data_IF_961367418858
#
_entry.id   IF_961367418858
#
_cell.length_a   1.000
_cell.length_b   1.000
_cell.length_c   1.000
_cell.angle_alpha   90.00
_cell.angle_beta   90.00
_cell.angle_gamma   90.00
#
_symmetry.space_group_name_H-M   'P 1'
#
loop_
_entity.id
_entity.type
_entity.pdbx_description
1 polymer ?
#
# COMPACT_ATOMS: atom_id res chain seq x y z
N UNK A 1 -6.54 -23.50 -4.99
CA UNK A 1 -4.79 -23.98 -4.33
C UNK A 1 -4.04 -24.32 -5.44
N UNK A 2 -2.80 -24.03 -6.07
CA UNK A 2 -1.98 -24.09 -7.32
C UNK A 2 -1.16 -25.54 -6.74
N UNK A 3 -0.67 -26.48 -7.36
CA UNK A 3 -0.20 -27.62 -7.58
C UNK A 3 0.90 -26.93 -7.38
N UNK A 4 1.25 -26.08 -7.96
CA UNK A 4 3.00 -25.55 -7.97
C UNK A 4 3.62 -25.12 -7.16
N UNK A 5 3.01 -24.96 -5.76
CA UNK A 5 3.28 -24.58 -4.89
C UNK A 5 3.68 -25.59 -3.73
N UNK A 6 2.98 -26.29 -3.56
CA UNK A 6 3.28 -27.61 -3.35
C UNK A 6 4.57 -28.26 -3.46
N UNK A 7 5.41 -28.45 -4.65
CA UNK A 7 6.63 -28.92 -4.95
C UNK A 7 7.45 -27.91 -5.09
N UNK A 8 7.80 -27.03 -4.48
CA UNK A 8 8.98 -25.93 -4.03
C UNK A 8 9.16 -25.46 -2.55
N UNK A 9 9.23 -26.20 -1.98
CA UNK A 9 9.52 -26.38 -0.40
C UNK A 9 9.93 -24.83 -0.02
N UNK A 10 10.88 -24.03 -0.76
CA UNK A 10 11.38 -22.53 -0.36
C UNK A 10 10.07 -21.29 -0.74
N UNK A 11 9.10 -22.19 -1.86
CA UNK A 11 8.20 -20.81 -2.46
C UNK A 11 7.04 -20.48 -1.54
N UNK A 12 6.39 -21.73 -0.29
CA UNK A 12 5.42 -21.71 0.60
C UNK A 12 6.31 -20.66 2.14
N UNK A 13 7.24 -21.08 2.16
CA UNK A 13 8.19 -20.55 3.44
C UNK A 13 8.28 -19.28 3.45
N UNK A 14 8.65 -18.69 1.59
CA UNK A 14 8.83 -17.70 1.36
C UNK A 14 7.78 -16.58 1.69
N UNK A 15 6.49 -17.00 0.74
CA UNK A 15 5.41 -16.16 1.14
C UNK A 15 5.02 -15.96 2.50
N UNK A 16 4.76 -16.83 3.42
CA UNK A 16 4.63 -16.86 4.75
C UNK A 16 5.50 -15.80 5.67
N UNK A 17 7.12 -15.87 5.31
CA UNK A 17 7.90 -14.94 5.84
C UNK A 17 7.25 -13.33 5.23
N UNK A 18 7.50 -13.11 3.98
CA UNK A 18 6.71 -11.76 3.34
C UNK A 18 4.99 -11.37 4.52
N UNK A 19 4.09 -12.59 4.23
CA UNK A 19 2.85 -12.20 5.34
C UNK A 19 3.72 -11.90 6.41
N UNK A 20 3.87 -12.65 7.05
CA UNK A 20 4.38 -11.76 8.55
C UNK A 20 5.35 -10.59 8.46
N UNK A 21 5.90 -10.10 7.48
CA UNK A 21 6.68 -9.07 7.62
C UNK A 21 5.51 -7.71 6.87
N UNK A 22 4.70 -7.93 6.04
CA UNK A 22 3.41 -7.32 5.86
C UNK A 22 2.71 -6.88 7.22
N UNK A 23 1.84 -8.05 7.72
CA UNK A 23 1.61 -8.09 9.26
C UNK A 23 2.73 -7.20 10.42
N UNK A 24 4.17 -7.34 10.19
CA UNK A 24 4.91 -6.76 10.82
C UNK A 24 4.71 -5.08 10.65
N UNK A 25 5.16 -4.80 9.37
CA UNK A 25 5.22 -3.26 8.96
C UNK A 25 3.55 -2.68 9.09
N UNK A 26 2.18 -3.62 9.54
CA UNK A 26 0.79 -2.84 9.41
C UNK A 26 1.18 -2.31 10.81
N UNK A 27 1.60 -3.35 11.80
CA UNK A 27 1.17 -3.82 13.29
C UNK A 27 1.96 -2.00 13.79
N UNK A 28 3.34 -1.94 13.46
CA UNK A 28 4.28 -0.91 13.48
C UNK A 28 3.58 0.73 13.23
N UNK A 29 3.20 0.71 12.17
CA UNK A 29 1.92 1.46 11.62
C UNK A 29 0.87 1.95 12.15
N UNK A 30 0.05 0.71 12.52
CA UNK A 30 -1.31 0.79 13.75
C UNK A 30 -1.09 1.43 15.24
N UNK A 31 0.54 0.76 15.67
CA UNK A 31 0.96 1.67 16.81
C UNK A 31 1.14 3.37 17.10
N UNK A 32 0.75 4.17 15.56
CA UNK A 32 0.49 5.22 15.91
C UNK A 32 -0.84 5.54 16.22
N UNK A 33 -1.97 4.87 16.06
CA UNK A 33 -3.10 4.74 16.58
C UNK A 33 -3.03 5.58 17.74
N UNK A 34 -2.26 5.34 18.82
CA UNK A 34 -2.55 5.41 20.04
C UNK A 34 -1.63 7.08 20.44
N UNK A 35 -0.99 7.67 19.84
CA UNK A 35 -1.09 9.08 19.05
C UNK A 35 -1.89 9.74 19.02
N UNK A 36 -3.34 9.14 18.04
CA UNK A 36 -4.52 9.99 17.73
C UNK A 36 -5.67 9.92 18.74
N UNK A 37 -6.58 10.97 18.72
CA UNK A 37 -7.86 10.56 19.69
C UNK A 37 -8.65 9.58 18.54
N UNK A 38 -9.87 9.01 19.38
CA UNK A 38 -10.36 8.34 19.41
C UNK A 38 -11.04 7.73 17.59
N UNK A 39 -11.41 9.21 17.19
CA UNK A 39 -12.09 9.31 15.86
C UNK A 39 -10.81 8.64 14.80
N UNK A 40 -9.68 9.67 14.88
CA UNK A 40 -8.52 9.90 13.74
C UNK A 40 -7.37 8.36 14.17
N UNK A 41 -7.89 7.70 15.27
CA UNK A 41 -7.50 6.13 15.81
C UNK A 41 -8.36 5.26 14.51
N UNK A 42 -9.21 5.51 14.59
CA UNK A 42 -10.15 4.35 13.76
C UNK A 42 -9.99 4.00 12.10
N UNK A 43 -10.17 5.77 11.77
CA UNK A 43 -9.83 6.06 10.15
C UNK A 43 -8.00 5.68 10.02
N UNK A 44 -7.14 5.84 10.98
CA UNK A 44 -5.81 5.47 10.88
C UNK A 44 -5.97 3.73 10.85
N UNK A 45 -6.68 3.11 11.38
CA UNK A 45 -6.45 1.70 10.89
C UNK A 45 -7.31 1.12 10.49
N UNK A 46 -8.39 2.02 10.07
CA UNK A 46 -8.82 1.33 8.55
C UNK A 46 -8.09 1.48 7.48
N UNK A 47 -7.04 2.68 7.13
CA UNK A 47 -6.18 3.02 6.12
C UNK A 47 -5.21 2.14 6.27
N UNK A 48 -4.62 1.43 7.39
CA UNK A 48 -3.82 0.68 7.79
C UNK A 48 -3.64 -0.89 7.61
N UNK A 49 -5.17 -0.76 7.06
CA UNK A 49 -6.17 -2.29 6.91
C UNK A 49 -6.48 -2.63 5.31
N UNK A 50 -6.56 -1.40 4.86
CA UNK A 50 -6.99 -1.44 3.37
C UNK A 50 -5.38 -1.36 2.58
N UNK A 51 -4.56 -0.89 2.96
CA UNK A 51 -3.67 -0.34 2.46
C UNK A 51 -2.50 -2.28 2.81
N UNK A 52 -2.53 -2.64 4.00
CA UNK A 52 -2.07 -4.39 4.32
C UNK A 52 -2.96 -5.28 2.81
N UNK A 53 -4.12 -5.46 2.87
CA UNK A 53 -4.46 -6.06 1.91
C UNK A 53 -4.38 -5.70 0.50
N UNK A 54 -4.17 -4.68 0.30
CA UNK A 54 -3.70 -4.08 -0.86
C UNK A 54 -2.57 -4.39 -1.08
N UNK A 55 -1.54 -5.01 -0.04
CA UNK A 55 -0.26 -5.18 -0.81
C UNK A 55 -0.24 -6.71 -0.52
N UNK A 56 -0.63 -7.33 0.19
CA UNK A 56 -1.07 -8.88 0.17
C UNK A 56 -1.85 -8.86 -0.54
N UNK A 57 -2.70 -8.56 -1.65
CA UNK A 57 -3.24 -8.82 -3.03
C UNK A 57 -1.93 -8.79 -4.06
N UNK A 58 -1.53 -7.47 -3.96
CA UNK A 58 -0.21 -7.36 -5.03
C UNK A 58 0.98 -8.39 -4.63
N UNK A 59 1.42 -8.56 -3.84
CA UNK A 59 2.55 -9.63 -3.44
C UNK A 59 2.17 -11.48 -2.90
N UNK A 60 1.27 -11.34 -2.69
CA UNK A 60 1.00 -12.73 -2.15
C UNK A 60 0.03 -13.41 -2.37
N UNK A 61 -1.20 -13.16 -2.75
CA UNK A 61 -2.54 -13.88 -2.83
C UNK A 61 -3.14 -13.61 -4.18
N UNK A 62 -3.52 -13.92 -5.37
CA UNK A 62 -4.38 -13.56 -6.34
C UNK A 62 -5.26 -15.01 -6.27
N UNK A 63 -6.04 -15.61 -5.68
CA UNK A 63 -7.47 -16.40 -5.02
C UNK A 63 -8.24 -15.83 -6.15
N UNK A 64 -8.62 -14.42 -6.43
CA UNK A 64 -9.77 -13.91 -7.90
C UNK A 64 -9.00 -13.02 -8.86
N UNK A 65 -7.31 -12.72 -8.53
CA UNK A 65 -6.52 -11.78 -10.02
C UNK A 65 -7.03 -10.71 -9.88
N UNK A 66 -7.33 -10.08 -8.93
CA UNK A 66 -7.96 -8.84 -8.94
C UNK A 66 -7.69 -7.65 -9.07
N UNK A 67 -6.23 -8.08 -8.17
CA UNK A 67 -5.02 -6.35 -8.18
C UNK A 67 -3.88 -7.57 -8.51
N UNK A 68 -3.36 -7.56 -9.64
CA UNK A 68 -2.38 -7.81 -10.28
C UNK A 68 -1.41 -6.62 -10.88
N UNK A 69 -0.87 -6.33 -10.62
CA UNK A 69 0.73 -5.55 -10.69
C UNK A 69 2.30 -6.21 -11.06
N UNK A 70 1.29 -7.81 -11.40
CA UNK A 70 2.32 -8.83 -11.98
C UNK A 70 3.72 -8.97 -10.79
N UNK A 71 3.48 -8.17 -9.45
CA UNK A 71 4.75 -8.35 -8.34
C UNK A 71 5.51 -9.54 -7.70
N UNK A 72 4.29 -10.90 -7.95
CA UNK A 72 4.31 -11.79 -7.56
C UNK A 72 5.71 -12.94 -8.17
N UNK A 73 6.07 -12.74 -9.61
CA UNK A 73 7.15 -12.84 -9.97
C UNK A 73 8.44 -12.14 -9.43
N UNK A 74 8.33 -11.04 -9.10
CA UNK A 74 9.41 -10.14 -7.99
C UNK A 74 9.52 -10.48 -6.85
N UNK A 75 9.19 -11.36 -6.25
CA UNK A 75 8.92 -11.60 -4.54
C UNK A 75 10.32 -11.46 -3.76
N UNK A 76 11.44 -11.70 -5.09
CA UNK A 76 12.70 -12.32 -4.99
C UNK A 76 13.44 -10.78 -4.62
N UNK A 77 13.08 -9.98 -5.22
CA UNK A 77 13.23 -8.29 -5.23
C UNK A 77 13.06 -6.96 -4.10
N UNK A 78 11.76 -8.06 -3.10
CA UNK A 78 11.02 -6.90 -1.86
C UNK A 78 11.65 -7.63 -0.38
N UNK A 79 12.78 -6.74 -0.08
CA UNK A 79 13.27 -6.42 1.10
C UNK A 79 12.44 -5.65 1.92
N UNK A 80 13.24 -5.44 3.58
CA UNK A 80 12.49 -5.10 4.47
C UNK A 80 12.00 -3.58 4.17
N UNK A 81 13.41 -2.65 3.16
CA UNK A 81 13.22 -1.49 2.95
C UNK A 81 12.53 -1.12 1.78
N UNK A 82 11.99 -2.05 0.78
CA UNK A 82 11.01 -1.91 -0.21
C UNK A 82 9.89 -1.97 0.16
N UNK A 83 9.85 -3.17 1.37
CA UNK A 83 8.34 -3.41 1.34
C UNK A 83 8.07 -2.12 3.05
N UNK A 84 8.27 -1.37 3.27
CA UNK A 84 8.10 -0.24 4.46
C UNK A 84 7.99 0.96 3.07
N UNK A 85 8.78 0.96 2.28
CA UNK A 85 8.41 2.23 1.30
C UNK A 85 7.25 1.81 0.42
N UNK A 86 6.80 0.52 -0.23
CA UNK A 86 5.41 0.21 -0.30
C UNK A 86 4.42 0.02 0.03
N UNK A 87 4.49 -0.25 1.59
CA UNK A 87 3.42 0.28 2.74
C UNK A 87 3.08 1.36 2.73
N UNK A 88 4.06 2.30 2.90
CA UNK A 88 3.82 3.69 3.15
C UNK A 88 3.06 4.20 1.70
N UNK A 89 3.24 4.08 0.74
CA UNK A 89 3.10 4.42 -0.76
C UNK A 89 1.35 3.73 -0.95
N UNK A 90 1.14 2.57 -0.24
CA UNK A 90 -0.10 2.02 -0.26
C UNK A 90 -1.29 2.87 1.04
N UNK A 91 -0.64 3.39 1.65
CA UNK A 91 -1.41 4.27 2.93
C UNK A 91 -1.65 5.44 2.14
N UNK A 92 -0.63 6.24 1.65
CA UNK A 92 -0.46 7.42 0.48
C UNK A 92 -2.21 7.14 -0.19
N UNK A 93 -1.55 6.13 -1.03
CA UNK A 93 -2.88 5.88 -1.87
C UNK A 93 -4.35 5.84 -0.98
N UNK A 94 -4.22 4.82 -0.36
CA UNK A 94 -5.90 4.86 0.43
C UNK A 94 -6.23 6.27 1.28
N UNK A 95 -5.40 7.05 1.63
CA UNK A 95 -5.40 8.86 1.62
C UNK A 95 -6.08 9.50 0.45
N UNK A 96 -5.80 9.20 -0.73
CA UNK A 96 -5.96 9.57 -1.87
C UNK A 96 -7.30 9.34 -2.42
N UNK A 97 -7.84 8.04 -1.99
CA UNK A 97 -8.87 7.34 -2.14
C UNK A 97 -10.33 7.98 -1.16
N UNK A 98 -9.61 8.29 -0.16
CA UNK A 98 -10.51 8.37 1.12
C UNK A 98 -10.78 10.05 0.76
N UNK A 99 -9.74 10.82 0.29
CA UNK A 99 -10.10 12.09 -0.37
C UNK A 99 -10.98 12.67 -0.73
N UNK A 100 -10.80 11.69 -2.10
CA UNK A 100 -11.82 11.64 -3.09
C UNK A 100 -12.96 11.15 -2.96
N UNK A 101 -13.34 10.32 -2.35
CA UNK A 101 -14.94 9.33 -2.10
C UNK A 101 -15.21 10.24 -0.95
N UNK A 102 -14.72 10.61 0.48
CA UNK A 102 -14.94 10.84 1.53
C UNK A 102 -15.37 9.66 2.65
N UNK A 103 -15.89 9.51 3.82
CA UNK A 103 -16.27 8.91 4.70
C UNK A 103 -17.22 9.55 5.53
N UNK A 104 -18.07 8.96 5.95
CA UNK A 104 -19.68 9.35 6.74
C UNK A 104 -18.66 9.70 8.27
N UNK A 105 -19.18 11.08 8.64
CA UNK A 105 -18.45 11.34 10.25
C UNK A 105 -16.63 12.13 10.01
N UNK A 106 -16.12 12.11 8.75
CA UNK A 106 -15.41 12.90 8.59
C UNK A 106 -15.20 13.92 7.63
N UNK A 107 -13.96 14.94 7.86
CA UNK A 107 -13.59 15.78 7.01
C UNK A 107 -12.55 15.29 5.91
N UNK A 108 -12.70 15.14 4.80
CA UNK A 108 -11.92 14.51 3.37
C UNK A 108 -10.96 15.47 3.50
N UNK A 109 -11.02 16.43 3.59
CA UNK A 109 -9.74 17.56 3.36
C UNK A 109 -9.14 17.78 4.53
N UNK A 110 -9.55 18.51 5.28
CA UNK A 110 -8.89 18.34 6.83
C UNK A 110 -7.91 17.01 7.41
N UNK A 111 -9.10 16.05 7.41
CA UNK A 111 -8.45 14.85 8.24
C UNK A 111 -7.65 13.58 7.19
N UNK A 112 -7.64 14.35 5.56
CA UNK A 112 -6.23 13.10 4.81
C UNK A 112 -5.00 14.22 5.49
N UNK A 113 -5.07 15.29 5.62
CA UNK A 113 -3.66 16.53 6.00
C UNK A 113 -2.90 15.72 7.18
N UNK A 114 -3.91 15.59 8.39
CA UNK A 114 -3.80 14.83 9.44
C UNK A 114 -3.23 13.35 9.46
N UNK A 115 -3.89 12.79 8.53
CA UNK A 115 -3.05 11.12 8.45
C UNK A 115 -1.85 11.01 7.29
N UNK A 116 -1.37 11.95 6.50
CA UNK A 116 0.14 12.21 6.24
C UNK A 116 0.62 12.31 7.01
N UNK A 117 0.81 13.56 8.10
CA UNK A 117 1.28 13.82 8.86
C UNK A 117 1.48 12.21 10.04
N UNK A 118 0.58 11.50 10.30
CA UNK A 118 0.86 10.43 10.60
C UNK A 118 1.77 9.53 9.80
N UNK A 119 1.23 9.11 8.78
CA UNK A 119 2.38 8.33 7.81
C UNK A 119 3.34 8.82 7.83
N UNK A 120 4.06 10.07 7.72
CA UNK A 120 5.24 10.55 7.75
C UNK A 120 6.14 10.26 8.44
N UNK A 121 5.03 10.47 10.05
CA UNK A 121 5.63 9.69 11.09
C UNK A 121 6.70 8.36 11.23
N UNK A 122 5.28 7.82 10.95
CA UNK A 122 5.98 6.26 10.61
C UNK A 122 6.83 5.71 9.63
N UNK A 123 6.47 6.16 8.57
CA UNK A 123 8.10 5.86 7.49
C UNK A 123 9.30 6.17 7.71
N UNK A 124 9.36 7.60 8.29
CA UNK A 124 10.59 8.23 8.89
C UNK A 124 11.25 7.54 9.79
N UNK A 125 10.49 7.01 10.75
CA UNK A 125 11.04 6.68 12.25
C UNK A 125 11.34 5.01 11.94
N UNK A 126 10.60 4.49 11.00
CA UNK A 126 11.23 3.19 10.37
C UNK A 126 12.16 3.33 9.29
N UNK A 127 12.63 4.14 8.69
CA UNK A 127 13.61 4.51 7.87
C UNK A 127 14.38 4.67 9.02
N UNK A 128 14.41 5.50 10.16
CA UNK A 128 15.97 5.56 11.05
C UNK A 128 16.41 4.73 11.71
N UNK A 129 15.52 3.55 11.71
CA UNK A 129 15.41 2.04 12.65
C UNK A 129 16.27 1.59 11.66
N UNK A 130 16.33 1.33 10.22
CA UNK A 130 16.98 0.69 9.17
C UNK A 130 18.28 1.49 8.82
N UNK A 131 18.87 2.19 9.78
CA UNK A 131 20.18 3.09 9.50
C UNK A 131 19.87 4.30 8.40
N UNK A 132 18.93 4.63 7.89
CA UNK A 132 18.50 5.34 6.75
C UNK A 132 18.36 7.05 7.46
N UNK A 133 19.26 7.77 7.08
CA UNK A 133 19.14 8.78 7.96
C UNK A 133 18.89 10.07 7.55
N UNK A 134 18.63 9.87 5.55
CA UNK A 134 18.40 10.77 4.76
C UNK A 134 16.50 10.41 5.08
N UNK A 135 15.86 11.60 4.83
CA UNK A 135 14.81 11.65 5.16
C UNK A 135 13.74 10.60 4.33
N UNK A 136 12.46 10.55 4.39
CA UNK A 136 11.45 9.60 3.97
C UNK A 136 11.68 9.78 2.34
N UNK A 137 11.69 8.65 1.80
CA UNK A 137 11.86 8.89 -0.04
C UNK A 137 10.89 9.52 0.10
N UNK A 138 11.08 10.21 -1.55
CA UNK A 138 9.69 10.64 -1.80
C UNK A 138 8.40 9.60 -1.84
N UNK A 139 7.45 10.47 -2.35
CA UNK A 139 6.58 10.19 -2.77
C UNK A 139 6.34 9.49 -4.25
N UNK A 140 5.34 8.54 -4.74
CA UNK A 140 5.32 8.64 -6.55
C UNK A 140 5.63 9.58 -6.96
N UNK A 141 5.54 10.72 -6.85
CA UNK A 141 4.83 11.59 -7.10
C UNK A 141 5.13 13.14 -6.24
N UNK A 142 6.02 13.87 -6.55
CA UNK A 142 5.51 15.73 -5.60
C UNK A 142 4.24 16.28 -5.34
N UNK A 143 3.31 15.78 -6.10
CA UNK A 143 1.93 16.90 -6.56
C UNK A 143 0.96 15.46 -5.79
N UNK A 144 1.74 14.24 -5.44
CA UNK A 144 0.70 13.03 -5.32
C UNK A 144 -0.61 13.25 -4.24
N UNK A 145 -0.99 14.73 -3.60
CA UNK A 145 -1.99 14.52 -2.78
C UNK A 145 -3.31 15.42 -3.90
N UNK A 146 -2.68 15.64 -5.00
CA UNK A 146 -3.26 16.59 -6.05
C UNK A 146 -4.25 15.54 -7.01
N UNK A 147 -3.80 14.42 -7.11
CA UNK A 147 -3.95 13.22 -7.45
C UNK A 147 -5.00 12.58 -7.27
N UNK A 148 -5.96 11.99 -8.29
CA UNK A 148 -7.04 11.19 -8.24
C UNK A 148 -6.52 9.76 -8.48
N UNK A 149 -7.75 8.92 -7.64
CA UNK A 149 -6.85 7.75 -7.82
C UNK A 149 -6.61 6.63 -8.37
N UNK A 150 -6.65 6.80 -10.29
CA UNK A 150 -5.99 6.80 -11.55
C UNK A 150 -4.84 6.98 -11.64
N UNK A 151 -4.97 8.24 -11.30
CA UNK A 151 -3.57 9.21 -11.76
C UNK A 151 -2.51 8.46 -10.01
N UNK A 152 -2.53 8.13 -9.83
CA UNK A 152 -1.76 7.77 -8.34
C UNK A 152 -1.31 6.49 -8.85
N UNK A 153 -2.50 5.36 -8.83
CA UNK A 153 -2.08 4.22 -9.17
C UNK A 153 -1.36 3.82 -10.04
N UNK A 154 -1.43 4.80 -11.35
CA UNK A 154 -0.29 4.78 -12.53
C UNK A 154 1.34 5.55 -12.17
N UNK A 155 0.86 6.18 -11.51
CA UNK A 155 2.72 6.65 -11.03
C UNK A 155 2.85 6.11 -10.31
N UNK A 156 2.52 5.26 -9.24
CA UNK A 156 2.74 4.55 -7.84
C UNK A 156 3.33 3.07 -8.85
N UNK A 157 2.71 2.83 -10.02
CA UNK A 157 2.85 1.49 -10.56
C UNK A 157 4.51 1.98 -11.23
N UNK A 158 4.82 2.83 -11.80
CA UNK A 158 6.04 3.06 -12.38
C UNK A 158 7.03 3.28 -11.33
N UNK A 159 6.88 4.07 -10.38
CA UNK A 159 7.91 3.98 -9.18
C UNK A 159 8.22 2.94 -8.38
N UNK A 160 7.42 1.70 -8.39
CA UNK A 160 6.95 0.73 -7.62
C UNK A 160 8.22 -0.10 -8.76
N UNK A 161 7.73 -0.17 -10.01
CA UNK A 161 8.61 -0.97 -11.37
C UNK A 161 10.28 -0.64 -10.60
N UNK A 162 10.04 0.81 -11.32
CA UNK A 162 11.88 1.69 -10.88
C UNK A 162 12.49 1.17 -9.53
N UNK A 163 11.90 1.02 -7.79
CA UNK A 163 12.32 0.82 -6.73
C UNK A 163 12.61 -0.83 -7.07
N UNK A 164 12.30 -1.54 -7.80
CA UNK A 164 12.54 -2.85 -7.54
C UNK A 164 13.61 -3.21 -9.29
N UNK A 165 13.74 -2.46 -10.03
CA UNK A 165 14.72 -2.53 -10.84
C UNK A 165 13.67 -3.31 -12.04
N UNK A 166 12.43 -2.99 -12.41
CA UNK A 166 11.74 -3.79 -13.43
C UNK A 166 11.55 -2.96 -14.74
N UNK A 167 11.26 -3.58 -15.60
CA UNK A 167 11.01 -2.80 -16.77
C UNK A 167 9.51 -2.78 -16.79
N UNK A 168 8.66 -1.85 -17.16
CA UNK A 168 7.32 -1.57 -17.63
C UNK A 168 7.10 -1.80 -18.71
N UNK A 169 5.91 -3.15 -18.76
CA UNK A 169 4.98 -2.92 -20.75
C UNK A 169 4.39 -1.79 -20.42
N UNK A 170 4.10 -1.16 -21.42
CA UNK A 170 3.06 0.61 -21.26
C UNK A 170 1.52 -0.31 -21.19
N UNK A 171 1.41 -1.56 -21.87
CA UNK A 171 0.09 -1.83 -22.73
C UNK A 171 -0.57 -2.60 -21.48
N UNK A 172 -0.02 -3.63 -21.04
CA UNK A 172 0.01 -3.90 -19.50
C UNK A 172 0.13 -3.48 -18.28
N UNK A 173 0.63 -2.13 -18.21
CA UNK A 173 -0.09 -1.22 -17.63
C UNK A 173 -1.16 -0.38 -17.07
N UNK A 174 -1.40 -0.51 -17.91
CA UNK A 174 -3.03 0.32 -18.41
C UNK A 174 -4.09 -0.39 -17.92
N UNK A 175 -4.12 -1.73 -18.36
CA UNK A 175 -4.63 -3.10 -17.92
C UNK A 175 -4.70 -2.92 -16.36
N UNK A 176 -3.29 -2.99 -15.74
CA UNK A 176 -3.02 -3.42 -14.42
C UNK A 176 -3.52 -2.44 -13.17
N UNK A 177 -3.48 -1.35 -13.84
CA UNK A 177 -3.66 0.34 -13.40
C UNK A 177 -5.31 0.35 -13.16
N UNK A 178 -5.72 0.51 -14.37
CA UNK A 178 -7.93 0.27 -14.18
C UNK A 178 -8.06 -1.03 -13.25
N UNK A 179 -7.51 -2.00 -13.47
CA UNK A 179 -8.54 -2.92 -12.77
C UNK A 179 -7.83 -2.22 -11.08
N UNK A 180 -7.16 -2.57 -10.81
CA UNK A 180 -6.32 -1.88 -9.58
C UNK A 180 -7.23 -0.84 -8.98
N UNK A 181 -7.42 0.28 -10.05
CA UNK A 181 -8.32 1.44 -9.08
C UNK A 181 -9.77 1.00 -9.13
N UNK A 182 -9.98 0.39 -9.71
CA UNK A 182 -11.54 -0.03 -9.82
C UNK A 182 -11.65 -1.09 -8.48
N UNK A 183 -10.75 -2.18 -8.26
CA UNK A 183 -11.48 -2.75 -7.23
C UNK A 183 -10.77 -2.05 -6.00
N UNK A 184 -9.78 -1.56 -5.64
CA UNK A 184 -9.53 -0.69 -4.59
C UNK A 184 -10.75 0.27 -4.18
N UNK A 185 -11.57 0.99 -5.15
CA UNK A 185 -12.41 2.15 -5.02
C UNK A 185 -13.55 0.80 -4.73
N UNK A 186 -13.81 -0.11 -5.06
CA UNK A 186 -15.05 -0.59 -4.94
C UNK A 186 -15.13 -0.90 -3.51
N UNK A 187 -13.80 -1.70 -3.51
CA UNK A 187 -13.53 -2.22 -1.34
C UNK A 187 -13.76 -0.78 -0.57
N UNK A 188 -13.29 0.19 -1.04
CA UNK A 188 -13.43 1.05 -0.34
C UNK A 188 -14.98 1.94 0.12
N UNK A 189 -15.54 1.34 -0.92
CA UNK A 189 -17.23 2.35 -1.32
C UNK A 189 -18.27 1.09 -0.10
N UNK A 190 -17.35 -0.08 0.49
CA UNK A 190 -18.42 -1.15 1.08
C UNK A 190 -17.32 -0.94 2.33
N UNK A 191 -16.43 -0.21 2.81
CA UNK A 191 -16.58 0.14 4.05
C UNK A 191 -17.47 1.27 4.99
N UNK A 192 -17.87 2.09 3.34
CA UNK A 192 -18.69 3.37 3.54
C UNK A 192 -20.30 2.87 3.41
N UNK A 193 -20.88 1.92 3.83
CA UNK A 193 -22.06 1.83 3.49
C UNK A 193 -23.01 3.25 3.90
N UNK A 194 -23.56 3.95 2.10
CA UNK A 194 -24.50 4.57 2.48
C UNK A 194 -25.60 4.94 3.45
#
# INVERSE_FOLDING_TARGET
>A
MNIADLLIPGRRRRRRNLELSIDGVTEVARARAGELDGRYAALWNMLCDASRETLRQLLISNDDELLDWNLKKHIKRVNDFNLVIFFWWMLLYQIVIFKTRGLAGYDPANDAGRMHEVSLIFVTAELQKMGRSSGPPASWADDWERQFPLESAMSMYNSVYNLLGLSGDLTARVQHVSHFTTITEKAYDRLSPN
#
